data_IF_748846425996
#
_entry.id   IF_748846425996
#
_cell.length_a   1.000
_cell.length_b   1.000
_cell.length_c   1.000
_cell.angle_alpha   90.00
_cell.angle_beta   90.00
_cell.angle_gamma   90.00
#
_symmetry.space_group_name_H-M   'P 1'
#
loop_
_entity.id
_entity.type
_entity.pdbx_description
1 polymer ?
#
# COMPACT_ATOMS: atom_id res chain seq x y z
N UNK A 1 5.49 6.51 28.72
CA UNK A 1 5.31 6.41 27.31
C UNK A 1 3.68 6.02 26.97
N UNK A 2 2.89 5.61 27.79
CA UNK A 2 1.45 4.99 27.37
C UNK A 2 0.83 6.65 27.76
N UNK A 3 1.17 7.50 28.84
CA UNK A 3 0.45 8.54 29.14
C UNK A 3 0.74 9.93 28.59
N UNK A 4 1.82 10.07 27.60
CA UNK A 4 1.75 10.99 26.52
C UNK A 4 1.30 10.70 25.58
N UNK A 5 0.77 9.57 25.08
CA UNK A 5 -0.20 9.36 23.79
C UNK A 5 -1.45 9.16 23.99
N UNK A 6 -1.91 9.74 24.77
CA UNK A 6 -3.53 9.16 25.88
C UNK A 6 -4.05 10.82 25.44
N UNK A 7 -5.07 10.29 24.62
CA UNK A 7 -5.86 11.04 23.63
C UNK A 7 -5.28 11.98 22.23
N UNK A 8 -4.00 11.02 21.79
CA UNK A 8 -3.39 12.05 20.59
C UNK A 8 -3.45 10.65 19.86
N UNK A 9 -3.25 10.71 18.20
CA UNK A 9 -3.38 9.77 17.28
C UNK A 9 -1.82 10.04 16.64
N UNK A 10 -1.42 8.75 17.07
CA UNK A 10 0.48 8.50 16.62
C UNK A 10 0.47 8.37 14.86
N UNK A 11 1.19 9.40 14.07
CA UNK A 11 0.99 9.22 13.11
C UNK A 11 2.51 8.96 13.28
N UNK A 12 3.23 8.37 11.32
CA UNK A 12 5.18 8.72 11.49
C UNK A 12 5.88 10.10 11.46
N UNK A 13 4.85 10.55 11.77
CA UNK A 13 5.85 11.86 12.08
C UNK A 13 5.53 12.51 13.23
N UNK A 14 4.94 11.86 14.32
CA UNK A 14 4.82 12.28 15.89
C UNK A 14 3.37 12.18 15.95
N UNK A 15 3.16 12.44 17.15
CA UNK A 15 1.64 12.37 18.43
C UNK A 15 0.85 13.59 17.26
N UNK A 16 0.02 13.59 16.98
CA UNK A 16 -1.00 15.28 16.73
C UNK A 16 -2.43 14.92 17.89
N UNK A 17 -3.24 15.96 17.62
CA UNK A 17 -4.05 15.59 17.77
C UNK A 17 -5.21 15.11 17.14
N UNK A 18 -6.24 15.00 17.79
CA UNK A 18 -7.24 13.95 16.69
C UNK A 18 -8.15 14.88 15.57
N UNK A 19 -8.30 16.03 16.44
CA UNK A 19 -8.86 17.58 15.28
C UNK A 19 -7.83 17.45 14.11
N UNK A 20 -6.70 17.43 14.27
CA UNK A 20 -5.49 17.89 13.01
C UNK A 20 -5.78 16.35 11.86
N UNK A 21 -6.57 15.10 12.33
CA UNK A 21 -6.14 14.04 11.56
C UNK A 21 -6.99 14.67 9.79
N UNK A 22 -7.77 15.41 9.77
CA UNK A 22 -9.30 15.22 8.74
C UNK A 22 -9.64 14.15 8.20
N UNK A 23 -10.07 14.59 6.54
CA UNK A 23 -10.94 13.37 5.92
C UNK A 23 -9.65 12.65 5.83
N UNK A 24 -9.59 11.15 6.26
CA UNK A 24 -8.86 9.98 6.49
C UNK A 24 -9.21 8.74 5.61
N UNK A 25 -8.25 7.93 4.84
CA UNK A 25 -8.33 6.94 4.22
C UNK A 25 -8.01 5.83 5.52
N UNK A 26 -8.96 4.87 5.55
CA UNK A 26 -8.99 4.14 7.20
C UNK A 26 -8.06 2.54 6.79
N UNK A 27 -8.05 2.20 5.66
CA UNK A 27 -7.60 0.89 5.48
C UNK A 27 -6.64 0.65 3.93
N UNK A 28 -5.60 1.27 4.26
CA UNK A 28 -4.71 1.55 3.11
C UNK A 28 -3.56 0.42 2.60
N UNK A 29 -3.03 0.20 1.67
CA UNK A 29 -2.14 -0.41 1.79
C UNK A 29 -0.98 0.30 0.72
N UNK A 30 0.43 0.65 1.13
CA UNK A 30 0.98 1.49 0.64
C UNK A 30 2.21 0.72 -0.63
N UNK A 31 2.64 0.38 0.34
CA UNK A 31 3.90 -0.84 0.03
C UNK A 31 3.46 -2.21 0.14
N UNK A 32 3.87 -3.12 -0.50
CA UNK A 32 3.11 -4.35 -0.26
C UNK A 32 3.75 -5.61 -1.10
N UNK A 33 3.64 -6.52 -0.98
CA UNK A 33 4.13 -8.20 -1.68
C UNK A 33 3.70 -9.09 -1.17
N UNK A 34 2.55 -9.65 -1.21
CA UNK A 34 1.58 -11.20 -1.33
C UNK A 34 1.76 -12.12 -2.17
N UNK A 35 2.81 -11.77 -3.27
CA UNK A 35 3.30 -12.53 -3.72
C UNK A 35 3.54 -14.15 -2.45
N UNK A 36 3.00 -15.44 -3.37
CA UNK A 36 4.01 -16.70 -2.30
C UNK A 36 4.93 -17.16 -2.48
N UNK A 37 6.40 -17.25 -1.85
CA UNK A 37 7.83 -16.99 -1.47
C UNK A 37 8.54 -17.38 -2.79
N UNK A 38 8.25 -18.33 -3.40
CA UNK A 38 8.77 -18.72 -5.08
C UNK A 38 8.57 -18.04 -5.83
N UNK A 39 7.43 -17.05 -6.10
CA UNK A 39 7.20 -16.13 -6.90
C UNK A 39 8.16 -14.89 -6.50
N UNK A 40 8.85 -14.61 -5.19
CA UNK A 40 9.72 -13.87 -4.87
C UNK A 40 10.77 -14.00 -5.84
N UNK A 41 11.25 -15.12 -6.33
CA UNK A 41 12.61 -15.21 -6.58
C UNK A 41 12.85 -14.32 -7.82
N UNK A 42 14.05 -13.73 -8.58
CA UNK A 42 14.31 -12.81 -9.10
C UNK A 42 14.13 -13.35 -10.90
N UNK A 43 14.42 -14.69 -11.03
CA UNK A 43 14.15 -15.76 -11.83
C UNK A 43 12.99 -15.98 -12.62
N UNK A 44 11.62 -15.67 -11.44
CA UNK A 44 10.66 -15.68 -11.83
C UNK A 44 9.95 -14.94 -12.87
N UNK A 45 9.34 -15.59 -13.93
CA UNK A 45 8.54 -14.77 -15.10
C UNK A 45 7.45 -14.08 -14.19
N UNK A 46 7.47 -12.36 -13.85
CA UNK A 46 6.87 -11.90 -13.50
C UNK A 46 5.23 -11.80 -14.23
N UNK A 47 5.16 -12.55 -15.43
CA UNK A 47 4.17 -12.17 -16.36
C UNK A 47 4.04 -10.99 -17.31
N UNK A 48 2.74 -10.68 -18.32
CA UNK A 48 2.79 -9.92 -19.13
C UNK A 48 2.27 -8.97 -17.99
N UNK A 49 2.41 -7.77 -18.83
CA UNK A 49 1.63 -6.26 -18.65
C UNK A 49 0.24 -6.15 -17.97
N UNK A 50 0.01 -5.59 -17.19
CA UNK A 50 -1.70 -5.17 -16.94
C UNK A 50 -2.12 -4.42 -17.19
N UNK A 51 -2.75 -4.40 -18.26
CA UNK A 51 -3.63 -3.09 -19.21
C UNK A 51 -5.06 -4.30 -19.12
N UNK A 52 -5.65 -2.63 -19.69
CA UNK A 52 -7.13 -3.48 -20.15
C UNK A 52 -7.55 -4.45 -21.02
N UNK A 53 -6.32 -4.80 -21.39
CA UNK A 53 -6.54 -6.33 -22.75
C UNK A 53 -6.08 -7.69 -21.16
N UNK A 54 -5.49 -7.37 -20.58
CA UNK A 54 -4.63 -8.83 -19.75
C UNK A 54 -5.42 -8.82 -18.52
N UNK A 55 -6.44 -7.54 -17.64
CA UNK A 55 -6.59 -7.44 -16.59
C UNK A 55 -7.35 -8.70 -16.35
N UNK A 56 -8.19 -9.05 -17.32
CA UNK A 56 -9.85 -9.80 -17.40
C UNK A 56 -9.47 -10.80 -17.04
N UNK A 57 -8.18 -11.48 -17.68
CA UNK A 57 -7.73 -13.08 -17.06
C UNK A 57 -6.81 -12.70 -16.70
N UNK A 58 -6.12 -12.02 -15.80
CA UNK A 58 -5.87 -12.49 -14.63
C UNK A 58 -6.73 -12.83 -13.63
N UNK A 59 -7.40 -11.68 -14.01
CA UNK A 59 -8.94 -11.69 -12.18
C UNK A 59 -9.56 -13.24 -12.48
N UNK A 60 -9.72 -13.73 -13.41
CA UNK A 60 -10.04 -14.72 -13.48
C UNK A 60 -9.47 -16.05 -13.83
N UNK A 61 -7.78 -16.15 -13.44
CA UNK A 61 -6.71 -16.85 -13.01
C UNK A 61 -6.77 -17.91 -14.45
N UNK A 62 -6.47 -17.02 -15.68
CA UNK A 62 -6.64 -17.52 -16.85
C UNK A 62 -4.94 -17.29 -17.35
N UNK A 63 -4.55 -16.41 -17.10
CA UNK A 63 -3.21 -16.09 -16.91
C UNK A 63 -1.94 -15.72 -15.75
N UNK A 64 -1.23 -16.00 -15.37
CA UNK A 64 -0.34 -15.80 -14.02
C UNK A 64 0.49 -14.56 -14.39
N UNK A 65 0.64 -13.94 -13.57
CA UNK A 65 0.99 -12.59 -13.53
C UNK A 65 1.41 -11.74 -11.82
N UNK A 66 2.47 -12.93 -11.26
CA UNK A 66 2.51 -12.50 -10.25
C UNK A 66 3.01 -10.91 -9.57
N UNK A 67 3.48 -9.82 -10.87
CA UNK A 67 3.43 -8.90 -10.78
C UNK A 67 1.92 -7.93 -10.43
N UNK A 68 0.63 -8.58 -10.64
CA UNK A 68 0.04 -8.23 -9.79
C UNK A 68 -0.20 -8.16 -7.74
N UNK A 69 0.11 -9.56 -7.90
CA UNK A 69 0.90 -9.15 -5.97
C UNK A 69 1.78 -8.53 -5.55
N UNK A 70 2.07 -7.16 -6.41
CA UNK A 70 3.48 -6.83 -5.69
C UNK A 70 3.39 -5.21 -5.88
N UNK A 71 3.54 -4.31 -5.25
CA UNK A 71 3.72 -2.69 -4.99
C UNK A 71 5.20 -2.33 -4.42
N UNK A 72 5.91 -2.01 -4.92
CA UNK A 72 7.26 -1.87 -4.08
C UNK A 72 7.78 -0.63 -4.78
N UNK A 73 7.43 -0.01 -6.04
CA UNK A 73 7.76 1.13 -5.65
C UNK A 73 7.27 2.13 -5.43
N UNK A 74 8.39 2.88 -4.37
CA UNK A 74 8.05 4.26 -3.99
C UNK A 74 7.33 5.77 -4.53
N UNK A 75 8.08 5.80 -5.55
CA UNK A 75 7.59 6.92 -6.74
C UNK A 75 6.51 6.18 -6.56
N UNK A 76 5.74 5.67 -7.53
CA UNK A 76 4.62 5.41 -7.74
C UNK A 76 3.53 5.30 -6.95
N UNK A 77 3.90 5.18 -5.56
CA UNK A 77 3.15 5.22 -4.50
C UNK A 77 2.73 6.61 -3.97
N UNK A 78 4.35 7.32 -3.67
CA UNK A 78 3.52 8.78 -3.90
C UNK A 78 2.99 9.45 -5.05
N UNK A 79 2.84 9.01 -6.20
CA UNK A 79 2.32 10.04 -7.05
C UNK A 79 0.71 9.24 -6.62
N UNK A 80 0.64 8.37 -6.01
CA UNK A 80 -0.91 7.73 -5.76
C UNK A 80 -1.61 8.14 -4.96
N UNK A 81 -0.31 8.59 -3.20
CA UNK A 81 -0.81 9.40 -2.34
C UNK A 81 -0.98 10.75 -3.26
N UNK A 82 -0.45 11.56 -4.27
CA UNK A 82 -0.78 13.06 -3.86
C UNK A 82 -1.94 13.03 -4.54
N UNK A 83 -2.39 12.55 -5.29
CA UNK A 83 -4.31 12.00 -5.88
C UNK A 83 -4.83 11.88 -4.82
N UNK A 84 -4.50 11.69 -4.07
CA UNK A 84 -5.55 11.53 -2.76
C UNK A 84 -5.39 12.80 -1.84
N UNK A 85 -4.50 13.70 -2.00
CA UNK A 85 -4.46 15.20 -1.46
C UNK A 85 -5.15 15.66 -2.25
N UNK A 86 -4.83 16.07 -3.57
CA UNK A 86 -5.73 16.77 -4.50
C UNK A 86 -6.71 17.06 -4.66
N UNK A 87 -7.30 15.49 -4.22
CA UNK A 87 -8.84 15.10 -4.09
C UNK A 87 -9.55 15.75 -2.56
N UNK A 88 -9.01 16.41 -1.71
CA UNK A 88 -8.86 17.14 -0.66
C UNK A 88 -8.98 15.80 0.48
N UNK A 89 -8.20 14.75 0.25
CA UNK A 89 -7.69 14.17 1.28
C UNK A 89 -6.51 14.56 2.61
N UNK A 90 -6.79 14.11 4.10
CA UNK A 90 -5.50 14.58 4.47
C UNK A 90 -4.53 13.62 5.35
N UNK A 91 -5.26 12.63 5.63
CA UNK A 91 -4.22 11.75 6.02
C UNK A 91 -4.89 10.30 5.56
N UNK A 92 -4.18 8.81 5.81
CA UNK A 92 -4.19 7.64 5.72
C UNK A 92 -3.60 6.97 6.63
N UNK A 93 -4.67 5.59 6.63
CA UNK A 93 -4.03 4.87 7.84
C UNK A 93 -3.10 3.63 7.15
N UNK A 94 -2.60 3.33 7.53
CA UNK A 94 -1.62 1.98 6.17
C UNK A 94 -1.81 1.21 7.42
N UNK A 95 -2.16 0.17 7.11
CA UNK A 95 -2.46 -1.38 7.87
C UNK A 95 -1.75 -2.74 7.16
N UNK A 96 -0.92 -2.49 6.69
CA UNK A 96 -0.09 -3.68 6.28
C UNK A 96 0.85 -4.41 7.37
N UNK A 97 0.24 -5.38 7.84
CA UNK A 97 1.16 -6.37 8.51
C UNK A 97 1.85 -7.32 7.44
N UNK A 98 3.12 -7.90 9.00
CA UNK A 98 4.03 -9.14 8.07
C UNK A 98 4.10 -10.06 6.50
N UNK A 99 2.80 -10.33 6.81
CA UNK A 99 2.46 -11.13 5.71
C UNK A 99 2.38 -10.27 4.27
N UNK A 100 2.37 -8.82 3.97
CA UNK A 100 2.43 -8.26 3.29
C UNK A 100 3.98 -7.50 2.89
N UNK A 101 4.49 -7.60 3.62
CA UNK A 101 5.95 -7.56 3.64
C UNK A 101 6.16 -6.03 3.42
N UNK A 102 5.75 -4.86 4.64
CA UNK A 102 5.39 -3.51 4.47
C UNK A 102 7.02 -3.49 4.68
N UNK A 103 7.35 -1.93 4.15
CA UNK A 103 8.39 -1.28 3.71
C UNK A 103 8.47 -0.04 5.18
N UNK A 104 8.63 -0.06 6.27
CA UNK A 104 8.13 1.05 7.15
C UNK A 104 9.27 2.44 7.29
N UNK A 105 9.92 2.15 6.44
CA UNK A 105 11.32 3.15 5.91
C UNK A 105 11.15 3.97 5.17
#
# INVERSE_FOLDING_TARGET
MRDTLRGKVQTVLGPIEPSALGRTLMHEHILWDIRPPPDRAPEVDQGPEIDLCTCWKINYGQIRAPRNAVLQCEATAAEEISELRAAGGDAVVELSCGGLAPDPE
#
